data_IF_352819348794
#
_entry.id   IF_352819348794
#
_cell.length_a   1.000
_cell.length_b   1.000
_cell.length_c   1.000
_cell.angle_alpha   90.00
_cell.angle_beta   90.00
_cell.angle_gamma   90.00
#
_symmetry.space_group_name_H-M   'P 1'
#
loop_
_entity.id
_entity.type
_entity.pdbx_description
1 polymer ?
#
# COMPACT_ATOMS: atom_id res chain seq x y z
N UNK A 1 -0.66 31.03 -14.15
CA UNK A 1 0.72 31.50 -13.72
C UNK A 1 1.26 30.27 -12.46
N UNK A 2 0.45 29.25 -12.50
CA UNK A 2 0.86 27.76 -11.71
C UNK A 2 1.96 27.11 -12.28
N UNK A 3 1.53 27.00 -13.29
CA UNK A 3 2.82 26.12 -14.37
C UNK A 3 4.40 26.65 -14.47
N UNK A 4 4.62 28.00 -13.70
CA UNK A 4 5.77 28.81 -13.18
C UNK A 4 6.17 28.63 -12.35
N UNK A 5 5.03 27.89 -10.92
CA UNK A 5 5.64 27.88 -10.03
C UNK A 5 5.79 26.37 -9.12
N UNK A 6 5.18 25.29 -10.41
CA UNK A 6 6.18 24.25 -10.19
C UNK A 6 7.23 24.15 -11.18
N UNK A 7 7.54 24.84 -11.80
CA UNK A 7 8.75 24.54 -12.49
C UNK A 7 9.91 25.16 -11.68
N UNK A 8 9.69 25.69 -10.95
CA UNK A 8 10.72 26.44 -9.69
C UNK A 8 10.76 25.74 -8.28
N UNK A 9 10.12 24.71 -8.34
CA UNK A 9 9.81 24.36 -7.05
C UNK A 9 10.31 22.96 -7.19
N UNK A 10 10.24 22.41 -8.49
CA UNK A 10 10.76 21.21 -8.97
C UNK A 10 11.94 21.07 -10.14
N UNK A 11 13.15 20.81 -10.10
CA UNK A 11 14.26 20.45 -11.56
C UNK A 11 13.48 19.67 -11.79
N UNK A 12 13.30 20.22 -13.53
CA UNK A 12 13.27 19.35 -14.53
C UNK A 12 14.55 19.36 -15.39
N UNK A 13 15.09 18.07 -15.92
CA UNK A 13 15.94 17.61 -16.56
C UNK A 13 16.23 19.05 -17.81
N UNK A 14 17.16 19.15 -17.42
CA UNK A 14 18.20 19.62 -18.98
C UNK A 14 18.79 21.17 -18.33
N UNK A 15 19.83 21.03 -17.51
CA UNK A 15 20.94 22.08 -17.33
C UNK A 15 22.40 21.34 -16.52
N UNK A 16 23.12 20.56 -16.72
CA UNK A 16 24.40 20.90 -16.37
C UNK A 16 25.05 22.12 -15.88
N UNK A 17 24.97 22.85 -15.30
CA UNK A 17 25.40 24.34 -14.95
C UNK A 17 25.81 24.60 -13.43
N UNK A 18 26.96 25.00 -13.09
CA UNK A 18 27.31 25.13 -11.77
C UNK A 18 26.39 26.36 -11.11
N UNK A 19 25.55 26.09 -9.73
CA UNK A 19 24.49 26.22 -9.05
C UNK A 19 25.25 27.53 -8.57
N UNK A 20 25.15 28.51 -9.02
CA UNK A 20 25.52 29.49 -8.37
C UNK A 20 24.64 29.86 -7.08
N UNK A 21 25.01 29.80 -5.82
CA UNK A 21 23.70 30.37 -4.67
C UNK A 21 22.96 31.21 -4.97
N UNK A 22 21.83 31.71 -5.23
CA UNK A 22 20.78 32.68 -5.10
C UNK A 22 20.05 32.21 -4.02
N UNK A 23 20.38 32.98 -2.95
CA UNK A 23 19.29 32.47 -1.87
C UNK A 23 17.93 32.88 -2.40
N UNK A 24 17.50 31.26 -2.28
CA UNK A 24 15.54 31.47 -2.21
C UNK A 24 15.01 32.34 -1.46
N UNK A 25 14.39 33.35 -1.98
CA UNK A 25 12.73 33.66 -1.39
C UNK A 25 12.18 32.53 -0.54
N UNK A 26 11.41 32.77 0.64
CA UNK A 26 10.45 31.61 0.77
C UNK A 26 9.65 31.05 -0.07
N UNK A 27 9.03 30.24 -1.28
CA UNK A 27 8.00 29.95 -1.87
C UNK A 27 6.78 30.12 -1.31
N UNK A 28 6.39 30.51 -1.72
CA UNK A 28 4.53 30.94 -1.38
C UNK A 28 3.92 29.39 -1.25
N UNK A 29 3.04 29.41 -0.51
CA UNK A 29 2.58 27.58 -0.29
C UNK A 29 1.17 28.07 -0.63
N UNK A 30 1.16 26.66 -1.97
CA UNK A 30 0.04 25.94 -2.49
C UNK A 30 -1.11 26.72 -1.95
N UNK A 31 -1.82 27.85 -2.32
CA UNK A 31 -3.46 27.82 -1.62
C UNK A 31 -4.83 27.77 -2.72
N UNK A 32 -4.72 28.49 -3.61
CA UNK A 32 -5.91 28.13 -4.58
C UNK A 32 -5.31 26.97 -5.54
N UNK A 33 -6.92 26.57 -5.83
CA UNK A 33 -6.35 25.30 -7.16
C UNK A 33 -7.15 25.58 -8.28
N UNK A 34 -7.16 25.49 -9.18
CA UNK A 34 -7.98 26.10 -11.01
C UNK A 34 -7.99 24.70 -11.29
N UNK A 35 -9.18 24.84 -12.00
CA UNK A 35 -9.67 23.51 -12.94
C UNK A 35 -10.85 24.13 -13.66
N UNK A 36 -10.89 23.84 -14.93
CA UNK A 36 -11.44 24.16 -16.00
C UNK A 36 -12.98 23.63 -16.20
N UNK A 37 -14.12 24.86 -15.73
CA UNK A 37 -15.35 24.58 -15.73
C UNK A 37 -15.47 24.34 -14.60
N UNK A 38 -15.11 24.83 -13.17
CA UNK A 38 -15.23 24.50 -12.28
C UNK A 38 -14.91 25.89 -11.23
N UNK A 39 -15.68 26.43 -10.12
CA UNK A 39 -15.03 27.31 -8.99
C UNK A 39 -13.68 27.17 -8.78
N UNK A 40 -12.55 28.07 -8.95
CA UNK A 40 -11.32 27.63 -7.96
C UNK A 40 -11.52 27.32 -6.37
N UNK A 41 -10.35 26.29 -5.77
CA UNK A 41 -10.46 25.73 -4.75
C UNK A 41 -9.86 26.00 -4.23
N UNK A 42 -10.03 27.09 -2.37
CA UNK A 42 -9.16 27.33 -1.64
C UNK A 42 -8.41 26.05 -1.15
N UNK A 43 -7.58 25.31 -1.55
CA UNK A 43 -6.74 24.34 -0.79
C UNK A 43 -6.01 24.22 0.22
N UNK A 44 -6.02 25.47 1.12
CA UNK A 44 -5.72 25.78 1.90
C UNK A 44 -6.64 25.64 3.57
N UNK A 45 -7.67 25.93 2.93
CA UNK A 45 -8.84 26.18 4.02
C UNK A 45 -9.17 24.59 4.15
N UNK A 46 -9.26 23.22 2.88
CA UNK A 46 -9.21 22.36 2.95
C UNK A 46 -8.26 21.38 4.00
N UNK A 47 -6.99 21.77 4.32
CA UNK A 47 -6.15 21.24 5.61
C UNK A 47 -6.38 21.33 6.71
N UNK A 48 -6.91 19.70 7.20
CA UNK A 48 -6.83 19.97 8.52
C UNK A 48 -5.45 19.50 9.11
N UNK A 49 -4.54 20.25 10.52
CA UNK A 49 -3.76 20.32 11.08
C UNK A 49 -3.81 19.23 12.32
N UNK A 50 -3.06 18.42 12.46
CA UNK A 50 -3.10 17.12 13.40
C UNK A 50 -1.74 16.99 14.04
N UNK A 51 -1.13 17.36 15.34
CA UNK A 51 0.07 17.04 15.68
C UNK A 51 1.09 18.10 15.04
N UNK A 52 0.32 19.27 14.32
CA UNK A 52 1.21 20.27 13.18
C UNK A 52 1.46 20.09 12.13
N UNK A 53 1.13 18.54 12.02
CA UNK A 53 1.16 18.02 10.31
C UNK A 53 -0.52 18.35 9.47
N UNK A 54 -0.03 18.71 8.51
CA UNK A 54 -1.54 19.38 7.36
C UNK A 54 -1.84 18.12 6.72
N UNK A 55 -2.40 17.50 6.85
CA UNK A 55 -3.49 16.31 5.64
C UNK A 55 -4.44 16.88 5.30
N UNK A 56 -4.80 16.99 3.81
CA UNK A 56 -6.02 17.63 3.16
C UNK A 56 -7.44 16.56 3.76
N UNK A 57 -8.47 16.96 3.77
CA UNK A 57 -9.94 16.45 4.03
C UNK A 57 -9.85 16.04 2.84
N UNK A 58 -9.83 14.87 2.31
CA UNK A 58 -9.50 13.98 1.52
C UNK A 58 -11.03 13.72 0.65
N UNK A 59 -11.57 13.72 1.41
CA UNK A 59 -13.46 13.61 1.06
C UNK A 59 -13.69 14.92 0.54
N UNK A 60 -13.57 16.32 0.82
CA UNK A 60 -13.97 17.17 0.25
C UNK A 60 -13.60 17.53 -0.86
N UNK A 61 -11.91 16.96 -1.12
CA UNK A 61 -11.20 17.15 -2.56
C UNK A 61 -11.44 16.40 -3.55
N UNK A 62 -12.03 14.94 -3.23
CA UNK A 62 -12.71 14.15 -3.82
C UNK A 62 -14.41 14.79 -4.56
N UNK A 63 -15.16 15.39 -3.37
CA UNK A 63 -16.21 16.09 -4.17
C UNK A 63 -16.13 16.81 -4.68
N UNK A 64 -15.07 17.91 -4.50
CA UNK A 64 -14.76 18.98 -5.70
C UNK A 64 -14.23 18.59 -6.96
N UNK A 65 -13.25 17.55 -7.00
CA UNK A 65 -12.46 17.14 -8.14
C UNK A 65 -14.08 16.15 -9.15
N UNK A 66 -14.97 15.75 -8.29
CA UNK A 66 -15.65 14.54 -9.18
C UNK A 66 -16.63 15.99 -10.13
N UNK A 67 -16.80 17.11 -9.90
CA UNK A 67 -17.24 18.48 -10.59
C UNK A 67 -16.74 18.48 -11.86
N UNK A 68 -15.61 18.34 -12.26
CA UNK A 68 -14.85 18.48 -13.25
C UNK A 68 -15.05 17.30 -14.13
N UNK A 69 -15.45 18.01 -15.42
CA UNK A 69 -16.42 17.08 -16.46
C UNK A 69 -15.13 16.53 -17.32
N UNK A 70 -14.07 16.65 -17.51
CA UNK A 70 -13.39 16.17 -18.28
C UNK A 70 -12.38 14.95 -17.24
N UNK A 71 -12.11 13.88 -17.84
CA UNK A 71 -11.14 13.03 -16.99
C UNK A 71 -10.20 13.15 -16.92
N UNK A 72 -9.11 13.50 -17.94
CA UNK A 72 -7.99 14.13 -18.56
C UNK A 72 -7.26 15.40 -17.06
N UNK A 73 -8.37 16.25 -17.30
CA UNK A 73 -8.39 17.24 -16.03
C UNK A 73 -8.47 16.74 -14.35
N UNK A 74 -9.47 15.96 -14.11
CA UNK A 74 -9.38 15.46 -12.87
C UNK A 74 -8.24 14.54 -12.76
N UNK A 75 -7.37 14.32 -13.43
CA UNK A 75 -6.18 13.40 -13.51
C UNK A 75 -4.92 13.86 -13.22
N UNK A 76 -5.07 15.27 -13.98
CA UNK A 76 -4.12 16.36 -13.72
C UNK A 76 -3.88 17.18 -12.35
N UNK A 77 -5.45 17.44 -11.92
CA UNK A 77 -5.62 18.17 -10.86
C UNK A 77 -5.28 17.70 -9.65
N UNK A 78 -6.06 16.31 -9.55
CA UNK A 78 -5.64 15.55 -8.54
C UNK A 78 -3.88 15.43 -8.20
N UNK A 79 -3.31 14.73 -9.01
CA UNK A 79 -2.07 15.54 -9.23
C UNK A 79 -1.41 16.55 -8.42
N UNK A 80 -2.11 17.51 -9.12
CA UNK A 80 -1.44 18.82 -8.68
C UNK A 80 -1.79 19.02 -7.08
N UNK A 81 -3.05 18.51 -6.46
CA UNK A 81 -3.28 18.19 -4.96
C UNK A 81 -2.61 17.75 -4.55
N UNK A 82 -1.99 16.69 -4.66
CA UNK A 82 -0.88 15.69 -4.08
C UNK A 82 0.09 16.36 -3.89
N UNK A 83 0.71 17.61 -4.65
CA UNK A 83 2.07 17.92 -4.92
C UNK A 83 1.93 19.06 -3.86
N UNK A 84 0.44 20.07 -4.11
CA UNK A 84 0.34 21.21 -2.90
C UNK A 84 0.23 20.97 -1.42
N UNK A 85 -0.59 19.45 -1.23
CA UNK A 85 -0.58 19.14 0.10
C UNK A 85 1.05 18.95 0.35
N UNK A 86 2.09 18.29 -0.30
CA UNK A 86 3.58 17.48 -0.15
C UNK A 86 3.94 18.80 0.18
N UNK A 87 3.88 20.11 -0.25
CA UNK A 87 4.67 21.35 -0.05
C UNK A 87 4.05 22.18 1.10
N UNK A 88 2.48 21.82 1.28
CA UNK A 88 2.29 21.98 3.02
C UNK A 88 2.72 21.19 3.89
N UNK A 89 3.19 20.12 3.80
CA UNK A 89 3.59 18.87 4.61
C UNK A 89 5.12 18.88 4.58
N UNK A 90 5.70 19.36 3.65
CA UNK A 90 7.35 19.82 4.08
C UNK A 90 7.71 21.19 4.67
N UNK A 91 6.70 22.38 4.60
CA UNK A 91 6.82 23.17 5.35
C UNK A 91 6.73 23.38 7.32
N UNK A 92 5.91 22.27 7.06
CA UNK A 92 5.22 21.69 8.61
C UNK A 92 6.49 21.07 9.08
N UNK A 93 6.99 20.20 8.58
CA UNK A 93 7.91 19.33 8.57
C UNK A 93 9.45 19.75 8.76
N UNK A 94 9.31 20.78 7.95
CA UNK A 94 11.08 21.90 8.18
C UNK A 94 11.49 21.75 6.88
N UNK A 95 12.36 22.59 7.24
CA UNK A 95 13.40 23.23 5.81
C UNK A 95 14.24 22.28 5.35
N UNK A 96 14.68 21.00 6.76
CA UNK A 96 15.46 20.14 5.93
C UNK A 96 14.97 18.80 5.41
N UNK A 97 13.55 18.82 5.53
CA UNK A 97 13.24 17.90 4.12
C UNK A 97 12.84 18.99 2.61
N UNK A 98 13.19 17.67 2.07
CA UNK A 98 12.78 17.99 0.42
C UNK A 98 11.94 16.95 -0.09
N UNK A 99 11.60 17.58 -1.60
CA UNK A 99 10.08 16.86 -1.79
C UNK A 99 11.40 16.34 -3.46
N UNK A 100 11.32 15.17 -3.63
CA UNK A 100 11.79 14.46 -5.14
C UNK A 100 10.88 14.25 -6.10
N UNK A 101 10.72 14.50 -6.81
CA UNK A 101 9.87 13.77 -8.00
C UNK A 101 10.76 13.28 -9.32
N UNK A 102 10.04 11.90 -9.23
CA UNK A 102 11.21 11.63 -10.85
C UNK A 102 9.63 10.70 -11.78
N UNK A 103 9.26 10.98 -12.50
CA UNK A 103 8.52 9.64 -13.34
C UNK A 103 7.03 10.19 -12.13
N UNK A 104 5.96 8.94 -12.17
CA UNK A 104 5.01 9.06 -11.07
C UNK A 104 5.54 9.21 -10.11
N UNK A 105 6.53 8.79 -9.25
CA UNK A 105 6.84 8.52 -7.80
C UNK A 105 7.59 10.17 -7.53
N UNK A 106 6.94 10.62 -6.39
CA UNK A 106 7.53 11.51 -5.59
C UNK A 106 7.38 11.11 -3.90
N UNK A 107 9.13 11.51 -3.16
CA UNK A 107 9.72 11.18 -2.40
C UNK A 107 9.55 12.62 -1.03
N UNK A 108 9.34 12.51 -0.14
CA UNK A 108 9.11 13.33 0.95
C UNK A 108 9.94 12.76 2.14
N UNK A 109 11.42 13.62 2.08
CA UNK A 109 12.20 13.03 2.94
C UNK A 109 13.34 14.07 3.65
N UNK A 110 14.19 14.12 4.73
CA UNK A 110 15.14 14.38 4.99
C UNK A 110 16.65 13.64 4.61
N UNK A 111 16.86 12.79 3.31
CA UNK A 111 17.15 12.06 2.62
C UNK A 111 18.98 13.08 1.88
N UNK A 112 19.67 12.41 2.24
CA UNK A 112 20.50 13.92 1.06
C UNK A 112 20.08 13.46 -0.49
N UNK A 113 20.48 13.90 -1.38
CA UNK A 113 19.65 14.63 -2.26
C UNK A 113 19.93 13.41 -3.48
N UNK A 114 20.91 12.44 -3.29
CA UNK A 114 21.12 11.43 -4.09
C UNK A 114 20.32 10.23 -4.32
N UNK A 115 20.28 10.55 -2.72
CA UNK A 115 19.05 9.23 -1.87
C UNK A 115 18.18 9.18 -2.28
N UNK A 116 17.17 10.67 -1.98
CA UNK A 116 15.87 10.34 -2.34
C UNK A 116 15.71 10.51 -4.15
N UNK A 117 16.91 11.34 -4.79
CA UNK A 117 16.31 10.45 -5.93
C UNK A 117 16.38 8.85 -6.31
N UNK A 118 17.72 8.41 -5.85
CA UNK A 118 17.83 7.06 -6.10
C UNK A 118 16.16 6.71 -5.36
N UNK A 119 15.65 6.72 -4.77
CA UNK A 119 14.64 6.17 -3.80
C UNK A 119 13.59 6.37 -4.87
N UNK A 120 13.50 7.45 -5.63
CA UNK A 120 12.28 8.01 -6.59
C UNK A 120 12.47 6.92 -7.40
N UNK A 121 13.31 6.69 -8.08
CA UNK A 121 13.66 5.84 -9.46
C UNK A 121 13.47 4.43 -8.99
N UNK A 122 14.10 3.98 -7.77
CA UNK A 122 13.44 2.39 -6.91
C UNK A 122 12.23 2.39 -6.97
N UNK A 123 11.41 3.48 -6.52
CA UNK A 123 9.49 2.87 -6.85
C UNK A 123 9.84 2.79 -7.90
N UNK A 124 9.74 3.82 -8.93
CA UNK A 124 8.93 3.58 -10.36
C UNK A 124 9.63 2.34 -11.36
N UNK A 125 10.71 1.63 -10.70
CA UNK A 125 11.73 0.38 -11.72
C UNK A 125 10.91 -0.85 -11.11
N UNK A 126 10.50 0.01 -9.20
CA UNK A 126 9.63 -1.35 -8.75
C UNK A 126 8.41 -2.12 -9.28
N UNK A 127 8.04 -0.37 -9.42
CA UNK A 127 6.11 -0.52 -9.67
C UNK A 127 6.29 -1.07 -11.36
N UNK A 128 7.14 -1.14 -12.53
CA UNK A 128 7.61 -1.74 -13.54
C UNK A 128 7.62 -3.40 -13.54
N UNK A 129 8.73 -3.74 -12.28
CA UNK A 129 9.10 -5.09 -12.32
C UNK A 129 7.96 -5.62 -11.50
N UNK A 130 7.19 -5.35 -10.56
CA UNK A 130 5.49 -5.71 -9.93
C UNK A 130 4.87 -6.45 -11.26
N UNK A 131 4.59 -5.12 -11.88
CA UNK A 131 3.51 -5.73 -13.27
C UNK A 131 3.88 -6.61 -14.33
N UNK A 132 5.16 -7.05 -13.91
CA UNK A 132 5.93 -7.91 -14.72
C UNK A 132 6.02 -9.13 -14.14
N UNK A 133 6.05 -9.48 -13.19
CA UNK A 133 6.57 -10.35 -12.06
C UNK A 133 4.76 -10.91 -12.06
N UNK A 134 3.66 -10.25 -11.70
CA UNK A 134 2.11 -10.87 -11.92
C UNK A 134 1.96 -10.57 -12.97
N UNK A 135 2.74 -10.82 -14.47
CA UNK A 135 1.93 -10.69 -15.33
C UNK A 135 0.60 -11.05 -15.84
N UNK A 136 -0.62 -10.64 -15.70
CA UNK A 136 -1.91 -11.08 -16.32
C UNK A 136 -2.63 -10.75 -14.64
N UNK A 137 -1.71 -10.74 -13.93
CA UNK A 137 -2.82 -10.09 -12.32
C UNK A 137 -2.68 -8.76 -12.04
N UNK A 138 -1.22 -8.09 -11.64
CA UNK A 138 -1.12 -7.16 -11.47
C UNK A 138 -1.72 -6.32 -12.73
N UNK A 139 -1.57 -4.95 -12.22
CA UNK A 139 -2.08 -3.71 -13.22
C UNK A 139 -1.21 -2.56 -12.85
N UNK A 140 -0.59 -1.50 -13.84
CA UNK A 140 -0.12 -0.69 -13.08
C UNK A 140 -1.31 0.26 -12.43
N UNK A 141 -0.94 1.46 -11.86
CA UNK A 141 -2.13 1.95 -11.27
C UNK A 141 -2.67 2.55 -12.66
N UNK A 142 -4.07 2.85 -12.46
CA UNK A 142 -4.51 3.70 -13.44
C UNK A 142 -4.97 4.63 -12.86
N UNK A 143 -4.77 6.30 -13.43
CA UNK A 143 -4.78 7.37 -13.14
C UNK A 143 -3.67 8.55 -13.19
N UNK A 144 -3.79 9.85 -12.30
CA UNK A 144 -2.95 10.65 -12.04
C UNK A 144 -2.18 11.01 -10.79
N UNK A 145 -2.40 9.78 -10.22
CA UNK A 145 -2.13 10.26 -8.69
C UNK A 145 -0.55 9.58 -8.75
N UNK A 146 -0.07 10.30 -7.95
CA UNK A 146 1.74 9.95 -7.46
C UNK A 146 2.27 8.62 -6.69
N UNK A 147 2.83 8.20 -6.93
CA UNK A 147 3.40 6.99 -6.06
C UNK A 147 3.92 7.79 -4.75
N UNK A 148 3.70 7.93 -4.04
CA UNK A 148 4.12 8.97 -2.59
C UNK A 148 5.06 8.10 -1.83
N UNK A 149 5.91 8.53 -0.74
CA UNK A 149 6.94 8.17 -0.17
C UNK A 149 7.38 9.08 0.89
N UNK A 150 6.85 8.75 1.74
CA UNK A 150 7.37 9.75 3.51
C UNK A 150 8.25 9.55 4.21
N UNK A 151 9.25 9.71 4.26
CA UNK A 151 10.55 8.99 5.26
C UNK A 151 10.50 10.22 6.06
N UNK A 152 10.02 9.90 7.08
CA UNK A 152 9.76 10.55 8.30
C UNK A 152 11.48 10.20 9.12
N UNK A 153 12.35 11.29 10.27
CA UNK A 153 13.65 11.62 10.77
C UNK A 153 13.33 10.60 11.87
N UNK A 154 12.12 10.41 12.78
CA UNK A 154 11.77 9.91 14.04
C UNK A 154 10.80 9.05 14.23
N UNK A 155 10.48 8.22 15.22
CA UNK A 155 9.49 7.70 15.89
C UNK A 155 8.31 8.27 16.08
N UNK A 156 8.72 9.79 16.89
CA UNK A 156 7.75 10.35 17.50
C UNK A 156 6.69 11.04 16.15
N UNK A 157 7.32 11.24 15.12
CA UNK A 157 6.95 11.90 14.22
C UNK A 157 5.79 11.14 13.02
N UNK A 158 7.00 10.06 13.27
CA UNK A 158 5.75 8.92 12.37
C UNK A 158 5.22 8.22 13.01
N UNK A 159 4.98 8.37 14.05
CA UNK A 159 3.76 8.34 14.96
C UNK A 159 2.37 9.16 15.23
N UNK A 160 3.38 10.65 15.00
CA UNK A 160 1.94 11.28 14.78
C UNK A 160 1.51 11.49 13.85
N UNK A 161 1.94 11.34 12.46
CA UNK A 161 1.19 11.17 11.33
C UNK A 161 0.48 9.84 11.22
N UNK A 162 0.74 8.99 11.77
CA UNK A 162 0.27 7.88 11.25
C UNK A 162 -1.47 7.65 12.49
N UNK A 163 -1.03 7.98 13.50
CA UNK A 163 -2.24 8.23 14.57
C UNK A 163 -3.54 8.50 14.24
N UNK A 164 -3.70 9.59 13.14
CA UNK A 164 -4.46 10.13 12.32
C UNK A 164 -5.47 9.60 11.88
N UNK A 165 -5.08 8.58 11.01
CA UNK A 165 -5.68 7.17 10.08
C UNK A 165 -6.32 6.15 10.70
N UNK A 166 -5.49 6.11 12.13
CA UNK A 166 -5.91 4.74 13.06
C UNK A 166 -6.39 4.90 14.33
N UNK A 167 -7.07 6.10 14.70
CA UNK A 167 -7.13 6.71 16.44
C UNK A 167 -7.36 6.01 17.09
N UNK A 168 -8.15 4.55 16.61
CA UNK A 168 -9.06 3.57 17.80
C UNK A 168 -7.51 2.18 17.66
N UNK A 169 -6.31 1.79 17.27
CA UNK A 169 -6.18 0.99 17.17
C UNK A 169 -4.62 1.64 18.19
N UNK A 170 -4.06 1.17 19.18
CA UNK A 170 -3.93 1.53 20.46
C UNK A 170 -2.21 0.33 20.63
N UNK A 171 -1.79 -0.60 19.73
CA UNK A 171 -0.57 -0.92 19.02
C UNK A 171 -0.31 -1.18 17.66
N UNK A 172 0.72 -0.16 17.09
CA UNK A 172 0.68 -0.32 15.93
C UNK A 172 1.98 -1.64 16.14
N UNK A 173 1.99 -2.36 15.56
CA UNK A 173 2.61 -3.95 15.49
C UNK A 173 4.23 -3.47 14.81
N UNK A 174 5.01 -2.95 15.45
CA UNK A 174 6.51 -2.79 15.09
C UNK A 174 6.49 -2.48 12.85
N UNK A 175 5.91 -2.19 12.37
CA UNK A 175 5.84 -2.09 10.71
C UNK A 175 7.09 -1.44 10.61
N UNK A 176 7.75 -1.58 9.53
CA UNK A 176 8.92 -0.67 9.33
C UNK A 176 8.35 0.24 8.02
N UNK A 177 7.37 -0.09 7.85
CA UNK A 177 6.49 1.63 7.63
C UNK A 177 4.70 0.77 6.97
N UNK A 178 4.19 1.56 6.49
CA UNK A 178 2.88 1.46 6.40
C UNK A 178 2.11 2.03 4.93
N UNK A 179 1.30 1.45 4.13
CA UNK A 179 0.37 2.16 3.16
C UNK A 179 -0.59 2.77 3.95
N UNK A 180 -1.05 3.90 3.30
CA UNK A 180 -2.24 4.89 3.95
C UNK A 180 -2.75 4.77 2.56
N UNK A 181 -4.40 3.92 2.77
CA UNK A 181 -5.59 3.74 1.45
C UNK A 181 -6.49 5.00 2.28
N UNK A 182 -6.41 6.10 2.14
CA UNK A 182 -7.16 7.17 3.49
C UNK A 182 -7.48 8.63 2.38
N UNK A 183 -8.29 8.41 1.11
CA UNK A 183 -8.51 9.40 -0.31
C UNK A 183 -7.08 9.44 -0.86
N UNK A 184 -5.41 9.43 -0.27
CA UNK A 184 -4.88 9.88 -0.91
C UNK A 184 -3.71 8.65 -0.68
N UNK A 185 -3.47 8.00 -1.44
CA UNK A 185 -2.86 6.19 -1.32
C UNK A 185 -0.70 7.07 -1.08
N UNK A 186 -0.50 6.53 -0.09
CA UNK A 186 0.77 7.22 0.00
C UNK A 186 1.59 6.08 1.00
N UNK A 187 2.78 5.75 0.69
CA UNK A 187 3.79 4.73 1.62
C UNK A 187 4.26 5.83 2.68
N UNK A 188 4.24 5.60 4.02
CA UNK A 188 4.96 6.34 5.28
C UNK A 188 5.91 5.70 5.63
N UNK A 189 7.25 5.51 6.22
CA UNK A 189 8.15 4.75 6.53
C UNK A 189 8.86 5.98 7.68
N UNK A 190 9.62 5.38 8.73
CA UNK A 190 10.71 5.80 9.16
C UNK A 190 12.07 5.70 8.28
N UNK A 191 13.10 6.92 8.75
CA UNK A 191 14.53 6.82 8.01
C UNK A 191 15.14 5.83 8.81
N UNK A 192 15.40 5.05 7.40
CA UNK A 192 16.61 3.57 7.75
C UNK A 192 17.92 4.18 8.04
N UNK A 193 18.74 2.91 8.44
CA UNK A 193 20.18 3.31 7.86
C UNK A 193 20.64 3.29 6.82
N UNK A 194 20.29 2.44 5.87
CA UNK A 194 20.16 2.37 4.24
C UNK A 194 19.11 2.90 3.70
N UNK A 195 18.94 2.81 2.39
CA UNK A 195 17.78 2.84 1.96
C UNK A 195 17.31 0.84 1.10
N UNK A 196 18.05 0.43 1.15
CA UNK A 196 17.90 -0.82 1.34
C UNK A 196 17.25 -1.99 2.56
N UNK A 197 17.15 -1.31 3.60
CA UNK A 197 16.16 -1.47 4.40
C UNK A 197 14.73 -1.35 4.57
N UNK A 198 14.06 -0.17 3.23
CA UNK A 198 12.91 0.05 3.08
C UNK A 198 12.48 -0.32 1.90
N UNK A 199 13.30 -0.81 1.29
CA UNK A 199 12.89 -1.17 -0.05
C UNK A 199 12.16 -2.40 -0.38
N UNK A 200 12.17 -3.22 0.56
CA UNK A 200 11.21 -4.60 0.68
C UNK A 200 10.04 -4.00 1.27
N UNK A 201 10.10 -2.86 1.89
CA UNK A 201 8.40 -2.98 2.22
C UNK A 201 7.79 -1.70 1.10
N UNK A 202 8.92 -0.72 0.45
CA UNK A 202 8.06 0.01 -0.98
C UNK A 202 7.80 -1.01 -2.17
N UNK A 203 8.24 -2.46 -1.73
CA UNK A 203 7.62 -3.04 -2.80
C UNK A 203 6.63 -3.94 -2.43
N UNK A 204 6.41 -4.58 -1.19
CA UNK A 204 5.16 -4.74 -0.62
C UNK A 204 4.01 -3.85 -0.95
N UNK A 205 4.07 -2.58 -0.76
CA UNK A 205 3.15 -1.37 -0.60
C UNK A 205 2.44 -0.97 -2.13
N UNK A 206 3.67 -0.88 -3.22
CA UNK A 206 3.29 -0.67 -4.36
C UNK A 206 2.64 -2.04 -4.84
N UNK A 207 2.91 -3.49 -4.54
CA UNK A 207 1.87 -4.88 -4.71
C UNK A 207 0.96 -4.41 -4.78
N UNK A 208 0.26 -3.87 -3.54
CA UNK A 208 -1.34 -3.81 -2.99
C UNK A 208 -1.73 -2.60 -3.97
N UNK A 209 -0.94 -1.66 -4.14
CA UNK A 209 -1.57 -0.61 -5.04
C UNK A 209 -1.85 -0.96 -6.37
N UNK A 210 -0.75 -2.53 -7.06
CA UNK A 210 -1.09 -3.10 -8.28
C UNK A 210 -2.11 -3.89 -8.13
N UNK A 211 -2.79 -4.50 -7.20
CA UNK A 211 -3.93 -5.31 -7.14
C UNK A 211 -5.26 -4.78 -6.81
N UNK A 212 -5.12 -3.61 -6.37
CA UNK A 212 -6.46 -2.69 -5.95
C UNK A 212 -7.65 -2.78 -6.58
N UNK A 213 -7.39 -3.21 -7.59
CA UNK A 213 -8.31 -3.50 -8.62
C UNK A 213 -9.43 -5.16 -8.56
N UNK A 214 -8.57 -5.81 -7.83
CA UNK A 214 -9.14 -6.79 -7.26
C UNK A 214 -9.92 -7.14 -6.10
N UNK A 215 -10.95 -7.92 -6.63
CA UNK A 215 -11.82 -7.88 -4.96
C UNK A 215 -11.12 -9.47 -4.37
N UNK A 216 -9.59 -9.70 -4.13
CA UNK A 216 -9.30 -11.00 -3.47
C UNK A 216 -8.93 -11.19 -1.85
N UNK A 217 -9.43 -12.13 -1.23
CA UNK A 217 -9.23 -12.39 0.13
C UNK A 217 -7.97 -12.07 0.51
N UNK A 218 -7.83 -11.77 1.84
CA UNK A 218 -6.73 -10.93 2.28
C UNK A 218 -5.13 -11.40 2.30
N UNK A 219 -5.45 -13.04 2.37
CA UNK A 219 -4.43 -14.35 2.51
C UNK A 219 -4.00 -13.77 1.09
N UNK A 220 -4.31 -13.94 0.01
CA UNK A 220 -4.14 -14.09 -1.40
C UNK A 220 -3.06 -12.36 -2.01
N UNK A 221 -4.06 -11.31 -0.94
CA UNK A 221 -2.75 -10.03 -1.72
C UNK A 221 -1.99 -9.73 -0.33
N UNK A 222 -1.55 -10.14 0.88
CA UNK A 222 -0.81 -10.02 1.32
C UNK A 222 0.34 -11.28 0.49
N UNK A 223 -0.10 -12.54 0.36
CA UNK A 223 0.53 -13.74 -0.07
C UNK A 223 1.22 -13.10 -1.33
N UNK A 224 0.56 -12.81 -2.03
CA UNK A 224 1.44 -11.90 -3.45
C UNK A 224 2.13 -10.74 -3.03
N UNK A 225 1.89 -9.81 -2.44
CA UNK A 225 2.68 -8.56 -1.91
C UNK A 225 3.88 -9.42 -0.88
N UNK A 226 4.15 -10.30 -0.08
CA UNK A 226 5.20 -10.99 0.37
C UNK A 226 6.03 -11.91 -0.74
N UNK A 227 5.41 -12.23 -1.76
CA UNK A 227 6.16 -13.42 -2.38
C UNK A 227 6.87 -12.14 -3.52
N UNK A 228 6.53 -10.99 -3.83
CA UNK A 228 6.87 -10.15 -4.66
C UNK A 228 7.98 -9.20 -4.15
N UNK A 229 7.91 -9.01 -2.69
CA UNK A 229 8.91 -8.63 -1.48
C UNK A 229 10.14 -9.48 -1.81
N UNK A 230 10.01 -10.94 -1.51
CA UNK A 230 11.09 -11.55 -1.70
C UNK A 230 11.97 -12.02 -3.03
N UNK A 231 10.70 -11.94 -3.73
CA UNK A 231 11.61 -11.73 -5.24
C UNK A 231 12.52 -10.85 -5.66
N UNK A 232 11.84 -9.36 -5.79
CA UNK A 232 12.45 -8.18 -5.79
C UNK A 232 13.22 -7.63 -4.81
N UNK A 233 13.38 -7.65 -3.40
CA UNK A 233 14.11 -7.23 -2.83
C UNK A 233 14.92 -8.51 -1.67
N UNK A 234 15.59 -9.19 -2.31
CA UNK A 234 16.31 -10.36 -1.39
C UNK A 234 17.37 -10.20 -0.82
N UNK A 235 16.92 -10.72 0.52
CA UNK A 235 18.34 -10.71 1.73
C UNK A 235 17.64 -10.43 3.35
N UNK A 236 16.27 -10.25 3.41
CA UNK A 236 15.94 -10.33 4.91
C UNK A 236 16.23 -11.68 5.74
N UNK A 237 16.76 -11.27 6.71
CA UNK A 237 17.34 -12.34 7.95
C UNK A 237 15.58 -12.83 8.62
N UNK A 238 15.44 -14.28 8.13
CA UNK A 238 14.35 -14.91 9.01
C UNK A 238 14.94 -14.57 10.49
N UNK A 239 13.70 -14.44 11.41
CA UNK A 239 13.47 -14.61 12.88
C UNK A 239 13.57 -15.88 13.29
N UNK A 240 12.80 -16.99 12.34
CA UNK A 240 12.86 -18.17 12.49
C UNK A 240 13.49 -19.57 11.26
N UNK A 241 13.67 -20.12 12.00
CA UNK A 241 14.78 -21.30 10.97
C UNK A 241 12.81 -22.15 10.36
N UNK A 242 13.04 -22.84 9.25
CA UNK A 242 11.74 -23.35 8.41
C UNK A 242 11.17 -24.32 9.29
N UNK A 243 11.67 -25.13 10.41
CA UNK A 243 11.55 -26.38 10.85
C UNK A 243 10.65 -25.73 12.10
N UNK A 244 11.25 -24.45 12.79
CA UNK A 244 10.41 -23.92 13.91
C UNK A 244 9.01 -22.92 13.01
N UNK A 245 8.75 -22.58 12.10
CA UNK A 245 7.82 -22.29 11.38
C UNK A 245 7.24 -23.37 11.24
N UNK A 246 7.47 -24.24 10.64
CA UNK A 246 6.40 -25.73 10.73
C UNK A 246 5.95 -25.83 12.48
N UNK A 247 6.66 -26.36 13.34
CA UNK A 247 6.12 -26.88 14.53
C UNK A 247 5.21 -25.04 14.69
N UNK A 248 5.75 -23.98 14.60
CA UNK A 248 4.07 -23.26 15.23
C UNK A 248 3.19 -23.27 14.30
N UNK A 249 3.40 -23.51 12.54
CA UNK A 249 2.02 -23.50 11.89
C UNK A 249 1.04 -24.48 12.48
N UNK A 250 1.96 -25.97 12.63
CA UNK A 250 1.40 -27.40 13.14
C UNK A 250 0.54 -26.99 14.45
N UNK A 251 0.81 -26.26 15.73
CA UNK A 251 0.46 -25.89 16.95
C UNK A 251 -0.51 -25.36 16.89
N UNK A 252 -1.12 -23.81 15.96
CA UNK A 252 -1.58 -22.94 15.94
C UNK A 252 -2.91 -23.48 14.80
N UNK A 253 -2.67 -23.91 13.39
CA UNK A 253 -3.92 -23.70 12.64
C UNK A 253 -4.48 -25.11 13.10
N UNK A 254 -6.19 -24.88 13.21
CA UNK A 254 -7.10 -26.00 13.05
C UNK A 254 -8.39 -25.34 13.01
N UNK A 255 -8.90 -26.28 12.70
CA UNK A 255 -10.61 -26.00 12.03
C UNK A 255 -11.07 -24.85 12.11
N UNK A 256 -10.58 -24.26 13.16
CA UNK A 256 -11.63 -22.44 13.97
C UNK A 256 -10.59 -22.13 12.97
N UNK A 257 -9.16 -21.75 13.55
CA UNK A 257 -8.05 -20.64 13.64
C UNK A 257 -8.06 -20.76 12.22
N UNK A 258 -7.88 -21.67 11.13
CA UNK A 258 -8.11 -21.48 9.80
C UNK A 258 -9.13 -20.90 9.44
N UNK A 259 -10.21 -20.32 9.34
CA UNK A 259 -10.80 -19.53 9.19
C UNK A 259 -11.02 -18.31 9.54
N UNK A 260 -10.20 -17.73 10.63
CA UNK A 260 -9.58 -16.32 10.67
C UNK A 260 -8.86 -16.40 9.62
N UNK A 261 -7.71 -17.45 9.01
CA UNK A 261 -6.92 -16.94 7.99
C UNK A 261 -8.18 -16.79 6.85
N UNK A 262 -8.87 -17.64 6.53
CA UNK A 262 -9.88 -17.41 5.31
C UNK A 262 -10.47 -15.74 5.08
N UNK A 263 -10.93 -15.54 6.52
CA UNK A 263 -11.70 -14.29 6.40
C UNK A 263 -10.78 -12.95 6.86
N UNK A 264 -9.32 -13.48 7.28
CA UNK A 264 -8.35 -11.97 7.37
C UNK A 264 -8.28 -11.72 8.72
N UNK A 265 -9.06 -12.12 9.22
CA UNK A 265 -9.10 -11.79 10.84
C UNK A 265 -8.17 -12.22 11.32
N UNK A 266 -7.43 -13.04 11.15
CA UNK A 266 -6.13 -13.60 11.67
C UNK A 266 -4.99 -12.78 11.89
N UNK A 267 -5.06 -11.63 10.88
CA UNK A 267 -3.81 -10.80 10.61
C UNK A 267 -3.92 -9.66 11.38
N UNK A 268 -5.27 -9.58 12.24
CA UNK A 268 -5.19 -8.57 12.90
C UNK A 268 -4.80 -8.80 14.84
N UNK A 269 -3.91 -10.22 14.44
CA UNK A 269 -4.12 -10.80 16.42
C UNK A 269 -2.64 -10.42 16.23
N UNK A 270 -2.99 -9.66 17.96
CA UNK A 270 -1.59 -9.64 19.19
C UNK A 270 -0.58 -10.44 19.11
N UNK A 271 -1.09 -12.24 19.23
CA UNK A 271 -0.50 -13.28 18.95
C UNK A 271 0.68 -13.68 17.51
N UNK A 272 0.57 -15.05 17.93
CA UNK A 272 1.63 -15.99 16.89
C UNK A 272 0.77 -15.82 15.47
N UNK A 273 -0.72 -15.27 15.55
CA UNK A 273 -1.62 -15.58 14.70
C UNK A 273 -1.36 -14.47 13.33
N UNK A 274 -0.92 -13.23 13.48
CA UNK A 274 -0.31 -12.48 12.88
C UNK A 274 0.67 -12.89 11.59
N UNK A 275 2.01 -13.18 12.75
CA UNK A 275 2.81 -13.86 11.79
C UNK A 275 2.83 -14.69 10.97
N UNK A 276 2.19 -15.78 11.75
CA UNK A 276 1.94 -16.95 11.00
C UNK A 276 0.51 -17.30 9.71
N UNK A 277 -0.27 -16.20 9.66
CA UNK A 277 -0.90 -15.62 8.66
C UNK A 277 -0.26 -15.14 7.12
N UNK A 278 0.93 -14.14 7.53
CA UNK A 278 1.95 -13.99 6.39
C UNK A 278 2.64 -15.11 5.70
N UNK A 279 3.05 -16.02 6.45
CA UNK A 279 3.70 -17.01 6.34
C UNK A 279 2.79 -18.17 5.54
N UNK A 280 1.82 -18.36 5.91
CA UNK A 280 0.84 -19.45 5.08
C UNK A 280 -0.26 -18.38 4.06
N UNK A 281 -0.14 -17.48 4.06
CA UNK A 281 -0.62 -16.49 2.68
C UNK A 281 0.94 -16.93 1.38
N UNK A 282 1.92 -16.85 2.05
CA UNK A 282 3.45 -16.51 1.28
C UNK A 282 3.63 -18.20 0.96
N UNK A 283 3.32 -19.22 1.35
CA UNK A 283 3.61 -20.29 1.35
C UNK A 283 2.23 -21.10 0.00
N UNK A 284 1.10 -20.21 0.12
CA UNK A 284 0.11 -20.65 -0.84
C UNK A 284 0.18 -20.46 -2.28
N UNK A 285 0.35 -18.64 -1.93
CA UNK A 285 0.56 -18.03 -3.45
C UNK A 285 2.13 -18.69 -3.72
N UNK A 286 3.15 -19.18 -3.13
CA UNK A 286 3.98 -19.39 -3.84
C UNK A 286 3.91 -20.95 -4.55
N UNK A 287 2.96 -21.85 -3.75
CA UNK A 287 2.67 -23.13 -4.34
C UNK A 287 1.74 -22.85 -5.24
N UNK A 288 0.97 -22.37 -5.33
CA UNK A 288 -0.30 -22.38 -6.19
C UNK A 288 0.43 -21.45 -7.78
N UNK A 289 1.10 -20.57 -7.65
CA UNK A 289 1.67 -20.01 -8.67
C UNK A 289 2.37 -20.70 -9.28
N UNK A 290 2.90 -21.89 -8.92
CA UNK A 290 4.00 -23.36 -9.77
C UNK A 290 3.64 -22.79 -11.08
N UNK A 291 2.28 -23.25 -11.64
CA UNK A 291 1.72 -22.83 -12.69
C UNK A 291 0.80 -21.50 -13.42
N UNK A 292 1.89 -20.82 -13.84
CA UNK A 292 1.33 -19.40 -13.40
C UNK A 292 -0.31 -19.07 -14.45
N UNK A 293 -0.13 -19.27 -15.33
CA UNK A 293 -1.39 -19.37 -16.24
C UNK A 293 -2.56 -19.55 -15.18
N UNK A 294 -2.70 -20.71 -14.86
CA UNK A 294 -3.79 -21.18 -13.75
C UNK A 294 -3.73 -20.67 -12.91
N UNK A 295 -2.78 -20.16 -12.15
CA UNK A 295 -2.46 -19.19 -11.23
C UNK A 295 -3.19 -17.82 -11.22
N UNK A 296 -2.63 -17.28 -12.06
CA UNK A 296 -2.91 -15.63 -12.93
C UNK A 296 -4.86 -15.86 -12.93
N UNK A 297 -5.53 -17.23 -13.52
CA UNK A 297 -6.71 -16.99 -13.90
C UNK A 297 -7.15 -17.31 -12.49
N UNK A 298 -7.13 -17.89 -11.44
CA UNK A 298 -7.66 -18.07 -9.98
C UNK A 298 -7.29 -16.66 -9.16
N UNK A 299 -6.01 -15.89 -9.81
CA UNK A 299 -6.14 -14.89 -9.01
C UNK A 299 -7.48 -13.55 -9.34
N UNK A 300 -7.38 -13.80 -10.30
CA UNK A 300 -8.64 -12.76 -10.97
C UNK A 300 -10.24 -13.39 -10.91
N UNK A 301 -10.33 -14.34 -10.01
CA UNK A 301 -11.68 -15.03 -10.42
C UNK A 301 -12.09 -15.22 -8.75
N UNK A 302 -10.89 -15.26 -7.77
CA UNK A 302 -11.40 -15.34 -6.19
C UNK A 302 -11.78 -13.74 -5.77
N UNK A 303 -12.53 -14.55 -4.83
CA UNK A 303 -13.40 -13.38 -4.28
C UNK A 303 -13.41 -13.18 -2.75
N UNK A 304 -13.35 -12.14 -2.05
CA UNK A 304 -13.38 -11.79 -0.37
C UNK A 304 -14.40 -12.75 0.22
N UNK A 305 -15.59 -12.48 -0.43
CA UNK A 305 -16.69 -13.50 0.05
C UNK A 305 -16.45 -15.04 0.40
N UNK A 306 -15.85 -15.53 0.08
CA UNK A 306 -15.81 -16.86 0.00
C UNK A 306 -14.47 -17.46 0.38
N UNK A 307 -13.42 -16.53 0.50
CA UNK A 307 -11.90 -16.82 0.88
C UNK A 307 -11.50 -17.30 -0.19
N UNK A 308 -11.60 -17.08 -1.74
CA UNK A 308 -10.97 -17.96 -3.11
C UNK A 308 -11.45 -19.14 -3.62
N UNK A 309 -12.35 -19.74 -2.80
CA UNK A 309 -12.72 -21.24 -2.88
C UNK A 309 -13.20 -21.35 -4.01
N UNK A 310 -14.59 -20.77 -4.61
CA UNK A 310 -15.03 -21.48 -5.83
C UNK A 310 -13.90 -21.17 -7.05
N UNK A 311 -13.17 -20.01 -7.22
CA UNK A 311 -11.72 -19.97 -7.68
C UNK A 311 -10.95 -20.57 -7.88
N UNK A 312 -10.91 -21.36 -6.74
CA UNK A 312 -9.58 -22.17 -6.41
C UNK A 312 -9.88 -23.67 -7.31
N UNK A 313 -11.12 -24.21 -7.06
CA UNK A 313 -12.06 -25.29 -7.53
C UNK A 313 -12.24 -25.32 -8.65
N UNK A 314 -12.80 -23.51 -9.44
CA UNK A 314 -12.25 -24.35 -10.67
C UNK A 314 -11.19 -23.61 -11.72
N UNK A 315 -10.54 -22.98 -11.38
CA UNK A 315 -9.32 -22.75 -12.15
C UNK A 315 -8.24 -23.60 -11.94
N UNK A 316 -7.78 -23.71 -10.77
CA UNK A 316 -6.90 -25.00 -10.21
C UNK A 316 -7.49 -26.56 -9.74
N UNK A 317 -8.73 -26.54 -9.92
CA UNK A 317 -9.24 -27.93 -9.58
C UNK A 317 -8.73 -28.52 -8.25
N UNK A 318 -8.74 -27.52 -7.53
CA UNK A 318 -8.05 -27.81 -5.31
C UNK A 318 -8.77 -27.30 -4.93
N UNK A 319 -9.38 -28.03 -3.41
CA UNK A 319 -9.65 -27.54 -2.14
C UNK A 319 -8.46 -26.84 -1.70
N UNK A 320 -8.67 -25.44 -1.46
CA UNK A 320 -7.73 -24.56 -0.26
C UNK A 320 -7.49 -25.71 0.72
N UNK A 321 -8.15 -25.70 1.64
CA UNK A 321 -7.96 -26.06 3.12
C UNK A 321 -7.40 -27.58 2.95
N UNK A 322 -8.00 -28.83 2.29
CA UNK A 322 -6.82 -30.04 1.65
C UNK A 322 -5.50 -29.45 1.96
N UNK A 323 -5.26 -28.56 0.63
CA UNK A 323 -4.00 -28.42 0.46
C UNK A 323 -3.42 -27.67 1.66
N UNK A 324 -3.82 -26.93 2.36
CA UNK A 324 -3.27 -26.47 3.72
C UNK A 324 -2.93 -27.68 4.83
N UNK A 325 -3.82 -28.33 5.01
CA UNK A 325 -3.63 -29.72 5.73
C UNK A 325 -2.83 -30.53 5.15
N UNK A 326 -2.63 -30.53 3.68
CA UNK A 326 -1.40 -31.48 2.96
C UNK A 326 0.35 -30.88 3.19
N UNK A 327 0.23 -29.58 3.49
CA UNK A 327 1.14 -28.64 3.65
C UNK A 327 1.82 -29.01 5.23
N UNK A 328 0.83 -29.52 6.21
CA UNK A 328 0.96 -29.48 7.89
C UNK A 328 1.10 -30.47 8.25
N UNK A 329 0.66 -31.77 7.06
CA UNK A 329 0.45 -33.31 7.01
C UNK A 329 -0.75 -33.67 8.42
N UNK A 330 -1.54 -33.18 8.01
CA UNK A 330 -3.10 -33.28 8.41
C UNK A 330 -3.98 -34.17 8.18
N UNK A 331 -3.99 -35.14 8.43
CA UNK A 331 -4.57 -36.45 8.08
C UNK A 331 -5.60 -36.59 9.65
N UNK A 332 -6.46 -35.58 9.94
CA UNK A 332 -7.44 -35.39 10.48
C UNK A 332 -8.88 -35.20 9.31
N UNK A 333 -9.82 -36.34 9.24
CA UNK A 333 -10.94 -36.53 8.14
C UNK A 333 -12.03 -35.56 8.66
N UNK A 334 -11.81 -35.37 10.16
CA UNK A 334 -12.79 -34.73 10.88
C UNK A 334 -12.97 -33.19 11.16
N UNK A 335 -11.31 -32.54 10.72
CA UNK A 335 -11.54 -31.55 10.84
C UNK A 335 -11.11 -30.89 8.99
N UNK A 336 -12.45 -29.72 8.95
CA UNK A 336 -12.73 -29.29 7.77
C UNK A 336 -12.15 -28.13 7.43
N UNK A 337 -10.87 -27.59 7.06
CA UNK A 337 -9.68 -26.90 6.88
C UNK A 337 -10.14 -26.29 5.67
N UNK A 338 -11.68 -26.47 5.21
CA UNK A 338 -11.76 -25.16 3.35
C UNK A 338 -12.18 -24.19 4.23
N UNK A 339 -12.78 -22.97 3.71
CA UNK A 339 -13.30 -21.98 3.33
C UNK A 339 -14.73 -22.07 3.80
N UNK A 340 -15.45 -22.11 4.94
CA UNK A 340 -16.95 -22.55 4.77
C UNK A 340 -17.40 -20.83 5.27
N UNK A 341 -17.65 -20.14 4.34
CA UNK A 341 -18.54 -18.96 4.33
C UNK A 341 -19.68 -18.38 5.43
N UNK A 342 -20.64 -19.90 5.37
CA UNK A 342 -21.60 -20.02 6.14
C UNK A 342 -21.61 -20.24 7.16
N UNK A 343 -20.13 -20.17 8.09
CA UNK A 343 -19.88 -20.04 9.47
C UNK A 343 -19.58 -18.67 9.55
N UNK A 344 -18.74 -17.93 8.68
CA UNK A 344 -18.36 -16.38 8.35
C UNK A 344 -19.54 -15.36 9.16
N UNK A 345 -20.38 -15.67 8.10
CA UNK A 345 -22.07 -14.92 8.40
C UNK A 345 -22.85 -14.73 9.81
N UNK A 346 -22.33 -16.08 10.43
CA UNK A 346 -22.92 -16.11 11.86
C UNK A 346 -21.88 -15.77 13.18
N UNK A 347 -21.03 -15.74 12.56
CA UNK A 347 -20.16 -14.56 13.61
C UNK A 347 -19.87 -12.89 13.80
N UNK A 348 -20.13 -12.74 11.96
CA UNK A 348 -20.21 -11.00 11.77
C UNK A 348 -21.57 -10.31 12.58
N UNK A 349 -22.18 -11.24 13.02
CA UNK A 349 -23.32 -10.79 14.12
C UNK A 349 -23.01 -10.26 15.65
N UNK A 350 -21.88 -10.66 16.04
CA UNK A 350 -21.21 -10.54 17.12
C UNK A 350 -20.09 -9.74 17.33
N UNK A 351 -19.26 -9.43 16.15
CA UNK A 351 -17.96 -8.15 16.21
C UNK A 351 -17.78 -7.68 14.42
N UNK A 352 -17.63 -5.96 14.06
CA UNK A 352 -17.53 -5.94 13.11
C UNK A 352 -16.11 -6.11 12.59
N UNK A 353 -15.60 -6.59 11.66
CA UNK A 353 -14.68 -6.39 10.78
C UNK A 353 -13.86 -5.35 10.63
N UNK A 354 -12.48 -5.70 11.21
CA UNK A 354 -11.74 -4.19 10.87
C UNK A 354 -12.13 -4.16 9.73
N UNK A 355 -12.62 -2.34 9.33
CA UNK A 355 -12.30 -2.17 8.15
C UNK A 355 -12.10 -1.83 7.21
N UNK A 356 -11.44 -3.02 6.17
CA UNK A 356 -10.96 -2.61 5.26
C UNK A 356 -11.53 -1.36 4.22
N UNK A 357 -11.29 -0.30 4.44
CA UNK A 357 -11.11 0.88 4.08
C UNK A 357 -10.46 0.91 2.99
N UNK A 358 -10.57 0.38 1.90
CA UNK A 358 -10.31 0.51 0.24
C UNK A 358 -11.35 1.57 -0.21
N UNK A 359 -11.20 3.07 -0.19
CA UNK A 359 -11.92 3.61 -0.64
C UNK A 359 -10.88 3.16 -2.24
N UNK A 360 -11.75 2.84 -3.11
CA UNK A 360 -11.93 2.50 -5.03
C UNK A 360 -11.90 4.48 -4.85
N UNK A 361 -10.83 5.05 -5.59
CA UNK A 361 -10.98 6.10 -6.87
C UNK A 361 -12.46 4.92 -7.63
N UNK A 362 -13.67 5.85 -7.73
CA UNK A 362 -14.33 5.49 -9.08
C UNK A 362 -13.92 4.81 -10.01
N UNK A 363 -13.59 3.83 -10.34
CA UNK A 363 -13.12 3.15 -12.10
C UNK A 363 -14.66 3.56 -12.85
N UNK A 364 -14.78 4.51 -14.24
CA UNK A 364 -15.37 5.24 -14.24
C UNK A 364 -15.39 4.02 -15.30
N UNK A 365 -16.93 3.64 -16.23
CA UNK A 365 -16.80 2.81 -17.57
C UNK A 365 -16.60 4.23 -19.13
#
# INVERSE_FOLDING_TARGET
MFKKLLSRILPSEESSQPVEKTAASPAELPRMIEAAGVPPLDFEELLIVEQGLPVPDWDAVMEWTSEIGDAAGRDRVWGEMEVAWLVHLRAALGAHYRLVRRGSAIVLSSLDGVEAVAAAQFMNAAQQQIVKVLGGVAQAPEGAGHDILLVLDDEDTYYDYVARYYPDEGEFAFSGGMFISHGCGHFVTRKARDLKEIEPTIVHELTHGSLGHLPIPLWLNEGLAVNTEERLSPGQTQQHTARQRDAMHRKFWNARTIQEFWTGHSYSRPDEGNMLSYDLGRLLVRHLSADWPRFAEFANSALTDDGGAAAAREALGIDLGELVKALFEVDDPQQNWSPQPALWAQEALTEPLPAQRHCHAPVTM
#
